data_IF_232670626825
#
_entry.id   IF_232670626825
#
_cell.length_a   1.000
_cell.length_b   1.000
_cell.length_c   1.000
_cell.angle_alpha   90.00
_cell.angle_beta   90.00
_cell.angle_gamma   90.00
#
_symmetry.space_group_name_H-M   'P 1'
#
loop_
_entity.id
_entity.type
_entity.pdbx_description
1 polymer ?
#
# COMPACT_ATOMS: atom_id res chain seq x y z
N UNK A 1 -15.66 -12.66 -37.59
CA UNK A 1 -14.85 -14.18 -37.36
C UNK A 1 -15.73 -15.05 -37.78
N UNK A 2 -14.51 -16.10 -38.86
CA UNK A 2 -15.76 -17.03 -39.49
C UNK A 2 -16.70 -18.33 -38.88
N UNK A 3 -17.77 -18.77 -38.76
CA UNK A 3 -18.12 -19.49 -37.44
C UNK A 3 -17.36 -21.21 -37.67
N UNK A 4 -16.76 -21.25 -38.42
CA UNK A 4 -16.37 -22.84 -38.32
C UNK A 4 -14.72 -22.66 -37.57
N UNK A 5 -14.22 -21.11 -37.05
CA UNK A 5 -13.21 -21.17 -36.13
C UNK A 5 -13.24 -21.82 -34.90
N UNK A 6 -12.70 -22.73 -34.16
CA UNK A 6 -12.32 -23.59 -33.21
C UNK A 6 -12.71 -22.26 -32.18
N UNK A 7 -12.32 -20.97 -32.37
CA UNK A 7 -12.40 -20.36 -30.89
C UNK A 7 -13.53 -19.64 -30.94
N UNK A 8 -14.16 -19.12 -31.84
CA UNK A 8 -15.67 -19.08 -31.56
C UNK A 8 -16.79 -20.53 -31.49
N UNK A 9 -16.26 -21.48 -31.66
CA UNK A 9 -17.11 -22.14 -31.34
C UNK A 9 -16.93 -22.86 -29.83
N UNK A 10 -15.44 -22.89 -29.42
CA UNK A 10 -15.66 -22.65 -27.87
C UNK A 10 -16.06 -21.57 -27.08
N UNK A 11 -15.57 -20.28 -27.74
CA UNK A 11 -16.44 -18.89 -27.47
C UNK A 11 -18.18 -19.47 -27.16
N UNK A 12 -18.62 -19.83 -28.09
CA UNK A 12 -20.35 -19.94 -28.07
C UNK A 12 -20.27 -21.16 -26.93
N UNK A 13 -19.77 -22.67 -26.83
CA UNK A 13 -19.79 -23.57 -25.95
C UNK A 13 -19.80 -23.07 -24.54
N UNK A 14 -19.11 -22.22 -24.12
CA UNK A 14 -19.03 -21.29 -22.89
C UNK A 14 -20.16 -20.47 -22.61
N UNK A 15 -20.33 -20.07 -23.46
CA UNK A 15 -21.45 -18.93 -23.29
C UNK A 15 -22.73 -19.91 -23.00
N UNK A 16 -23.18 -21.05 -23.66
CA UNK A 16 -24.45 -22.03 -23.49
C UNK A 16 -24.17 -22.25 -22.22
N UNK A 17 -22.65 -22.99 -21.77
CA UNK A 17 -22.43 -23.62 -20.55
C UNK A 17 -22.95 -22.36 -19.22
N UNK A 18 -22.83 -20.78 -19.52
CA UNK A 18 -22.61 -20.23 -18.22
C UNK A 18 -24.08 -20.11 -17.79
N UNK A 19 -25.82 -20.21 -18.92
CA UNK A 19 -26.71 -20.42 -18.87
C UNK A 19 -26.78 -20.85 -17.50
N UNK A 20 -25.94 -21.77 -17.44
CA UNK A 20 -27.00 -23.37 -16.22
C UNK A 20 -25.62 -22.76 -15.24
N UNK A 21 -25.75 -23.47 -13.86
CA UNK A 21 -25.08 -23.15 -12.92
C UNK A 21 -24.11 -23.97 -12.51
N UNK A 22 -22.57 -23.49 -12.59
CA UNK A 22 -21.40 -24.11 -12.95
C UNK A 22 -20.37 -22.83 -12.44
N UNK A 23 -19.03 -23.53 -11.90
CA UNK A 23 -17.79 -23.32 -11.10
C UNK A 23 -17.29 -22.24 -12.23
N UNK A 24 -17.20 -20.99 -11.48
CA UNK A 24 -16.73 -19.73 -12.47
C UNK A 24 -15.27 -20.27 -12.66
N UNK A 25 -14.37 -20.98 -11.74
CA UNK A 25 -13.01 -21.39 -12.13
C UNK A 25 -13.00 -21.91 -13.48
N UNK A 26 -14.17 -22.35 -14.19
CA UNK A 26 -13.68 -23.22 -15.48
C UNK A 26 -14.52 -22.59 -16.42
N UNK A 27 -14.89 -22.06 -16.28
CA UNK A 27 -15.76 -20.88 -17.50
C UNK A 27 -15.46 -19.11 -17.28
N UNK A 28 -14.60 -18.77 -18.03
CA UNK A 28 -14.13 -17.32 -18.28
C UNK A 28 -14.95 -16.92 -18.45
N UNK A 29 -16.34 -17.27 -18.67
CA UNK A 29 -17.71 -16.24 -19.28
C UNK A 29 -18.61 -16.08 -17.85
N UNK A 30 -18.60 -17.07 -17.59
CA UNK A 30 -19.16 -16.80 -15.62
C UNK A 30 -18.39 -15.61 -15.07
N UNK A 31 -16.96 -15.56 -15.10
CA UNK A 31 -15.68 -15.32 -14.75
C UNK A 31 -15.93 -13.28 -14.87
N UNK A 32 -16.14 -13.06 -16.34
CA UNK A 32 -16.55 -12.09 -16.72
C UNK A 32 -17.80 -11.51 -16.53
N UNK A 33 -18.85 -12.09 -16.96
CA UNK A 33 -20.34 -11.76 -16.35
C UNK A 33 -20.09 -11.49 -15.02
N UNK A 34 -19.85 -12.37 -13.84
CA UNK A 34 -19.46 -11.56 -12.56
C UNK A 34 -18.57 -10.26 -12.50
N UNK A 35 -17.93 -9.65 -13.16
CA UNK A 35 -17.23 -8.31 -13.14
C UNK A 35 -17.54 -7.50 -13.61
N UNK A 36 -18.76 -8.11 -14.52
CA UNK A 36 -20.05 -6.94 -15.60
C UNK A 36 -20.91 -6.98 -14.50
N UNK A 37 -21.36 -7.64 -13.63
CA UNK A 37 -22.39 -7.31 -12.58
C UNK A 37 -22.06 -6.78 -11.32
N UNK A 38 -20.54 -6.61 -10.87
CA UNK A 38 -19.97 -6.10 -10.63
C UNK A 38 -19.99 -4.77 -10.53
N UNK A 39 -19.47 -4.37 -11.47
CA UNK A 39 -19.11 -2.89 -12.23
C UNK A 39 -20.84 -2.70 -12.46
N UNK A 40 -22.24 -3.39 -12.77
CA UNK A 40 -23.56 -2.63 -12.98
C UNK A 40 -23.26 -2.35 -14.50
N UNK A 41 -22.40 -3.47 -15.41
CA UNK A 41 -22.55 -3.41 -16.82
C UNK A 41 -23.32 -4.56 -17.31
N UNK A 42 -23.93 -5.44 -17.02
CA UNK A 42 -24.28 -6.58 -17.41
C UNK A 42 -24.70 -6.75 -18.35
N UNK A 43 -25.79 -6.15 -19.07
CA UNK A 43 -26.15 -5.25 -20.27
C UNK A 43 -25.62 -5.13 -21.27
N UNK A 44 -24.22 -5.27 -21.32
CA UNK A 44 -22.90 -4.86 -22.42
C UNK A 44 -22.65 -6.48 -22.62
N UNK A 45 -22.73 -7.43 -21.87
CA UNK A 45 -22.26 -8.98 -22.15
C UNK A 45 -22.63 -9.24 -23.53
N UNK A 46 -21.91 -9.04 -24.87
CA UNK A 46 -22.13 -9.30 -25.99
C UNK A 46 -21.05 -9.41 -26.83
N UNK A 47 -20.80 -9.97 -27.73
CA UNK A 47 -19.01 -9.92 -28.51
C UNK A 47 -18.49 -8.67 -29.19
N UNK A 48 -18.83 -7.21 -28.83
CA UNK A 48 -18.46 -6.14 -29.17
C UNK A 48 -19.44 -5.15 -28.23
N UNK A 49 -19.73 -5.74 -27.19
CA UNK A 49 -20.84 -4.74 -26.11
C UNK A 49 -19.52 -3.79 -25.31
N UNK A 50 -18.65 -5.00 -24.00
CA UNK A 50 -17.57 -4.56 -23.29
C UNK A 50 -16.63 -3.85 -23.97
N UNK A 51 -17.00 -3.84 -25.24
CA UNK A 51 -15.17 -3.23 -26.05
C UNK A 51 -15.85 -1.70 -26.51
N UNK A 52 -17.07 -1.60 -26.74
CA UNK A 52 -17.81 -0.26 -26.96
C UNK A 52 -17.58 0.69 -25.73
N UNK A 53 -18.29 -0.46 -24.65
CA UNK A 53 -18.87 0.26 -23.46
C UNK A 53 -16.98 0.80 -22.61
N UNK A 54 -16.04 0.36 -22.61
CA UNK A 54 -15.28 -0.25 -21.78
C UNK A 54 -14.87 0.65 -21.33
N UNK A 55 -15.24 2.03 -21.52
CA UNK A 55 -14.81 3.18 -20.54
C UNK A 55 -15.66 2.85 -19.12
N UNK A 56 -17.11 2.87 -19.49
CA UNK A 56 -17.72 2.29 -18.45
C UNK A 56 -17.53 1.55 -17.33
N UNK A 57 -17.51 0.56 -18.57
CA UNK A 57 -16.84 -0.74 -17.53
C UNK A 57 -15.86 -0.59 -16.52
N UNK A 58 -14.84 -0.13 -17.06
CA UNK A 58 -13.39 0.57 -16.26
C UNK A 58 -13.45 1.00 -14.66
N UNK A 59 -14.55 2.47 -15.51
CA UNK A 59 -14.66 3.17 -14.25
C UNK A 59 -15.92 2.40 -13.14
N UNK A 60 -16.90 1.51 -13.63
CA UNK A 60 -17.59 0.60 -12.46
C UNK A 60 -16.72 -0.30 -11.94
N UNK A 61 -15.48 -0.68 -12.20
CA UNK A 61 -14.76 -2.18 -12.00
C UNK A 61 -14.11 -1.34 -10.68
N UNK A 62 -13.63 0.45 -11.42
CA UNK A 62 -12.54 1.19 -10.45
C UNK A 62 -13.43 1.09 -9.22
N UNK A 63 -14.42 1.96 -9.35
CA UNK A 63 -15.41 2.44 -8.33
C UNK A 63 -15.74 1.23 -7.46
N UNK A 64 -15.75 -0.14 -7.46
CA UNK A 64 -16.08 -1.25 -7.00
C UNK A 64 -15.20 -2.12 -5.94
N UNK A 65 -13.88 -1.68 -7.16
CA UNK A 65 -12.69 -2.08 -6.38
C UNK A 65 -11.84 -1.04 -5.48
N UNK A 66 -12.19 0.20 -5.95
CA UNK A 66 -11.99 1.24 -4.57
C UNK A 66 -12.55 1.00 -3.40
N UNK A 67 -14.10 0.95 -3.87
CA UNK A 67 -15.02 0.39 -2.15
C UNK A 67 -14.43 -0.88 -1.02
N UNK A 68 -14.38 -1.73 -1.65
CA UNK A 68 -13.25 -2.77 -1.52
C UNK A 68 -12.20 -2.96 -0.84
N UNK A 69 -11.49 -2.21 -1.24
CA UNK A 69 -10.04 -1.69 -0.82
C UNK A 69 -10.22 -0.78 0.52
N UNK A 70 -11.63 0.16 0.05
CA UNK A 70 -11.61 0.91 1.64
C UNK A 70 -12.33 0.36 2.44
N UNK A 71 -13.13 -0.17 2.03
CA UNK A 71 -13.49 -1.47 3.45
C UNK A 71 -12.62 -2.32 4.09
N UNK A 72 -11.56 -3.27 3.42
CA UNK A 72 -10.37 -3.76 3.97
C UNK A 72 -9.71 -3.16 4.62
N UNK A 73 -9.61 -1.95 4.02
CA UNK A 73 -8.42 -0.65 4.91
C UNK A 73 -8.87 -0.43 6.38
N UNK A 74 -10.69 -0.28 6.24
CA UNK A 74 -10.81 0.42 7.26
C UNK A 74 -11.47 -1.14 8.44
N UNK A 75 -11.63 -2.04 8.10
CA UNK A 75 -11.63 -3.34 8.50
C UNK A 75 -10.22 -3.68 9.37
N UNK A 76 -9.22 -3.86 8.69
CA UNK A 76 -8.13 -4.18 9.17
C UNK A 76 -7.57 -4.00 10.52
N UNK A 77 -7.41 -4.75 11.52
CA UNK A 77 -6.96 -5.35 12.87
C UNK A 77 -5.42 -4.94 13.03
N UNK A 78 -4.67 -5.43 11.66
CA UNK A 78 -3.42 -5.78 12.31
C UNK A 78 -2.45 -4.27 11.62
N UNK A 79 -2.88 -3.65 9.97
CA UNK A 79 -2.02 -2.63 10.41
C UNK A 79 -3.35 -1.07 10.02
N UNK A 80 -3.18 -0.27 10.46
CA UNK A 80 -3.82 0.85 10.70
C UNK A 80 -3.38 2.11 9.52
N UNK A 81 -2.26 1.72 9.07
CA UNK A 81 -1.41 2.88 8.50
C UNK A 81 -2.63 3.07 6.88
N UNK A 82 -3.02 1.72 6.34
CA UNK A 82 -3.80 2.83 5.03
C UNK A 82 -5.30 3.31 5.48
N UNK A 83 -5.41 3.60 6.76
CA UNK A 83 -6.81 4.30 6.59
C UNK A 83 -6.22 5.67 6.77
N UNK A 84 -5.12 6.38 6.12
CA UNK A 84 -4.95 7.66 6.00
C UNK A 84 -6.01 8.42 4.75
N UNK A 85 -6.33 9.79 4.98
CA UNK A 85 -7.42 10.28 4.20
C UNK A 85 -7.00 9.76 2.47
N UNK A 86 -5.67 10.62 2.39
CA UNK A 86 -5.18 10.33 0.63
C UNK A 86 -5.47 8.61 0.34
N UNK A 87 -5.10 7.52 1.14
CA UNK A 87 -5.43 5.96 0.86
C UNK A 87 -6.89 6.07 0.64
N UNK A 88 -7.44 6.54 1.52
CA UNK A 88 -9.04 6.08 1.05
C UNK A 88 -9.67 6.63 0.34
N UNK A 89 -8.98 8.17 -0.34
CA UNK A 89 -9.16 8.87 -1.67
C UNK A 89 -9.17 8.42 -3.23
N UNK A 90 -8.01 6.96 -2.66
CA UNK A 90 -7.59 6.65 -3.75
C UNK A 90 -6.49 7.19 -4.59
N UNK A 91 -5.71 7.94 -3.55
CA UNK A 91 -4.68 8.68 -4.65
C UNK A 91 -3.16 8.19 -4.07
N UNK A 92 -2.75 8.27 -5.32
CA UNK A 92 -1.22 7.39 -5.11
C UNK A 92 -0.20 8.68 -3.93
N UNK A 93 0.89 7.84 -3.64
CA UNK A 93 1.59 8.14 -2.47
C UNK A 93 2.37 9.49 -3.28
N UNK A 94 2.31 10.93 -2.40
CA UNK A 94 3.15 11.81 -3.39
C UNK A 94 4.86 11.49 -3.31
N UNK A 95 5.08 10.70 -2.64
CA UNK A 95 6.54 10.06 -3.21
C UNK A 95 6.68 8.96 -4.21
N UNK A 96 5.58 8.35 -4.84
CA UNK A 96 5.88 7.47 -5.49
C UNK A 96 5.90 8.37 -7.26
N UNK A 97 5.50 9.67 -7.44
CA UNK A 97 5.14 10.24 -8.27
C UNK A 97 6.50 11.55 -8.98
N UNK A 98 7.21 11.13 -7.58
CA UNK A 98 8.44 11.87 -7.61
C UNK A 98 10.14 10.81 -8.22
N UNK A 99 10.68 11.68 -9.11
CA UNK A 99 12.40 10.95 -9.95
C UNK A 99 12.90 11.07 -8.60
N UNK A 100 12.48 9.67 -8.04
CA UNK A 100 13.30 9.04 -6.77
C UNK A 100 14.02 7.82 -7.28
N UNK A 101 15.17 7.55 -6.82
CA UNK A 101 15.53 6.19 -7.16
C UNK A 101 14.47 4.93 -6.29
N UNK A 102 14.88 3.36 -6.84
CA UNK A 102 13.83 2.75 -6.03
C UNK A 102 13.61 2.26 -5.06
N UNK A 103 15.03 2.03 -4.58
CA UNK A 103 15.64 2.04 -3.41
C UNK A 103 15.18 2.92 -2.40
N UNK A 104 15.26 4.29 -2.71
CA UNK A 104 14.64 5.10 -2.10
C UNK A 104 13.11 5.29 -1.80
N UNK A 105 12.35 4.95 -2.99
CA UNK A 105 10.79 4.76 -2.60
C UNK A 105 10.22 3.85 -1.83
N UNK A 106 11.15 2.61 -1.96
CA UNK A 106 11.04 0.97 -0.91
C UNK A 106 11.16 1.67 0.49
N UNK A 107 12.12 2.78 0.83
CA UNK A 107 12.44 3.23 1.99
C UNK A 107 11.36 4.09 2.57
N UNK A 108 10.57 4.51 1.79
CA UNK A 108 9.65 5.50 2.34
C UNK A 108 8.46 5.05 1.99
N UNK A 109 7.81 3.81 1.34
CA UNK A 109 7.00 2.78 1.41
C UNK A 109 7.24 2.48 2.93
N UNK A 110 8.05 1.29 3.17
CA UNK A 110 8.32 0.79 4.46
C UNK A 110 7.72 1.68 5.56
N UNK A 111 8.38 2.74 5.68
CA UNK A 111 8.31 4.08 6.83
C UNK A 111 6.72 4.41 6.62
N UNK A 112 6.02 4.00 5.67
CA UNK A 112 4.46 4.55 5.29
C UNK A 112 3.73 3.08 5.84
N UNK A 113 4.03 1.92 5.83
CA UNK A 113 3.84 1.22 5.89
C UNK A 113 4.27 0.91 7.77
N UNK A 114 4.73 1.33 8.30
CA UNK A 114 5.33 1.46 9.90
C UNK A 114 3.77 1.08 10.58
N UNK A 115 3.84 -0.04 10.76
CA UNK A 115 2.48 0.00 12.11
C UNK A 115 3.08 -0.08 13.50
N UNK A 116 2.42 0.43 14.61
CA UNK A 116 3.21 1.01 16.07
C UNK A 116 3.24 -0.73 16.70
N UNK A 117 2.77 -1.57 16.28
CA UNK A 117 3.33 -3.24 16.46
C UNK A 117 4.62 -3.47 16.13
N UNK A 118 4.34 -4.11 15.09
CA UNK A 118 5.88 -3.93 14.34
C UNK A 118 5.85 -3.26 13.06
N UNK A 119 7.49 -3.19 13.40
CA UNK A 119 7.58 -2.86 11.71
C UNK A 119 9.48 -3.05 11.76
N UNK A 120 9.81 -2.90 10.23
CA UNK A 120 10.90 -3.47 9.60
C UNK A 120 11.26 -2.46 8.64
N UNK A 121 12.29 -2.38 8.35
CA UNK A 121 13.30 -1.16 7.89
C UNK A 121 14.19 -1.64 7.64
N UNK A 122 14.11 -1.95 5.55
CA UNK A 122 15.69 -2.30 5.15
C UNK A 122 16.14 -1.34 4.33
N UNK A 123 17.44 -1.08 4.55
CA UNK A 123 17.86 0.35 4.16
C UNK A 123 19.88 -0.07 3.30
N UNK A 124 19.92 -0.14 2.37
CA UNK A 124 21.08 -0.27 1.77
C UNK A 124 21.68 -2.03 2.43
N UNK A 125 20.95 -2.78 2.46
CA UNK A 125 21.16 -4.09 3.16
C UNK A 125 21.06 -4.31 4.61
N UNK A 126 21.22 -3.01 5.22
CA UNK A 126 20.73 -2.91 6.92
C UNK A 126 19.91 -3.41 7.20
N UNK A 127 19.05 -4.09 7.88
CA UNK A 127 17.73 -4.40 8.57
C UNK A 127 17.18 -4.19 9.72
N UNK A 128 16.52 -3.14 10.53
CA UNK A 128 16.33 -2.28 11.06
C UNK A 128 14.85 -3.20 11.79
N UNK A 129 14.59 -4.14 12.95
CA UNK A 129 13.32 -3.90 13.58
C UNK A 129 12.56 -3.17 14.62
N UNK A 130 11.52 -3.41 14.92
CA UNK A 130 10.82 -2.20 15.53
C UNK A 130 9.56 -3.05 16.55
N UNK A 131 9.73 -3.06 17.92
CA UNK A 131 8.59 -3.66 18.26
C UNK A 131 7.86 -3.02 19.56
N UNK A 132 6.96 -3.26 19.85
CA UNK A 132 5.98 -2.15 20.88
C UNK A 132 6.27 -3.67 22.33
N UNK A 133 6.89 -4.33 21.90
CA UNK A 133 6.63 -5.40 23.24
C UNK A 133 8.19 -5.36 24.01
N UNK A 134 9.49 -4.78 23.00
CA UNK A 134 10.26 -4.80 23.25
C UNK A 134 10.63 -3.01 23.97
N UNK A 135 11.82 -2.78 24.79
CA UNK A 135 12.13 -1.58 25.44
C UNK A 135 12.39 -0.90 24.30
N UNK A 136 12.92 0.43 23.89
CA UNK A 136 14.21 0.87 23.03
C UNK A 136 15.57 0.68 23.39
N UNK A 137 16.54 0.01 22.88
CA UNK A 137 17.95 -0.67 22.98
C UNK A 137 18.48 0.63 22.98
N UNK A 138 18.61 1.49 22.69
CA UNK A 138 19.32 2.61 22.95
C UNK A 138 19.01 3.60 23.39
N UNK A 139 17.99 4.36 24.21
CA UNK A 139 17.67 4.90 24.95
C UNK A 139 16.75 4.46 26.00
N UNK A 140 17.93 4.94 27.40
CA UNK A 140 17.60 4.34 28.66
C UNK A 140 16.53 4.77 29.63
N UNK A 141 15.03 5.27 28.40
CA UNK A 141 14.51 6.19 29.39
C UNK A 141 13.39 4.67 29.34
N UNK A 142 13.82 3.47 28.92
CA UNK A 142 12.17 2.31 28.94
C UNK A 142 11.13 2.39 27.99
N UNK A 143 11.33 3.59 27.25
CA UNK A 143 10.29 3.56 26.11
C UNK A 143 9.96 2.53 25.14
N UNK A 144 8.94 2.11 24.23
CA UNK A 144 8.91 1.26 23.66
C UNK A 144 9.18 1.61 22.10
N UNK A 145 10.49 0.67 21.76
CA UNK A 145 11.03 0.14 20.01
C UNK A 145 10.35 0.37 19.03
N UNK A 146 9.63 1.53 18.85
CA UNK A 146 8.93 1.81 17.76
C UNK A 146 9.49 3.10 17.26
N UNK A 147 9.18 2.82 15.70
CA UNK A 147 9.86 3.94 14.86
C UNK A 147 9.28 5.39 14.94
N UNK A 148 7.98 5.44 15.62
CA UNK A 148 7.44 6.48 15.85
C UNK A 148 8.62 7.24 17.18
N UNK A 149 8.34 6.32 17.85
CA UNK A 149 9.77 6.40 19.18
C UNK A 149 10.89 7.54 18.94
N UNK A 150 11.80 6.84 17.97
CA UNK A 150 12.76 7.25 17.25
C UNK A 150 12.70 8.30 16.28
N UNK A 151 11.16 8.49 15.85
CA UNK A 151 11.20 9.74 14.95
C UNK A 151 11.24 11.36 16.25
N UNK A 152 10.37 10.20 17.19
CA UNK A 152 9.62 11.41 18.24
C UNK A 152 10.34 11.82 19.28
N UNK A 153 10.68 11.00 20.08
CA UNK A 153 11.29 11.38 21.27
C UNK A 153 12.56 10.36 21.74
N UNK A 154 13.25 9.87 21.44
CA UNK A 154 14.38 9.07 21.15
C UNK A 154 15.27 9.87 21.42
N UNK A 155 15.92 10.19 23.24
CA UNK A 155 16.83 11.34 23.41
C UNK A 155 18.27 10.98 22.44
N UNK A 156 18.82 9.68 22.70
CA UNK A 156 19.90 9.87 21.57
C UNK A 156 19.65 10.34 20.32
N UNK A 157 18.74 10.16 19.59
CA UNK A 157 18.42 11.11 18.15
C UNK A 157 18.15 12.09 17.85
N UNK A 158 18.37 12.70 19.09
CA UNK A 158 17.59 14.40 19.64
C UNK A 158 18.00 15.21 18.47
N UNK A 159 19.94 15.16 18.10
CA UNK A 159 20.49 16.37 17.24
C UNK A 159 20.21 15.37 15.89
N UNK A 160 20.23 14.21 15.43
CA UNK A 160 20.00 14.08 14.00
C UNK A 160 18.69 14.39 13.45
N UNK A 161 17.57 14.43 14.95
CA UNK A 161 15.79 14.92 14.63
C UNK A 161 16.18 16.29 14.30
N UNK A 162 17.10 17.33 15.09
CA UNK A 162 16.72 18.43 14.77
C UNK A 162 17.35 18.90 13.62
N UNK A 163 18.52 18.61 13.75
CA UNK A 163 19.31 18.50 12.22
C UNK A 163 19.14 18.51 10.90
N UNK A 164 18.18 17.04 11.03
CA UNK A 164 17.51 17.05 9.46
C UNK A 164 15.64 17.66 9.27
N UNK A 165 15.35 17.34 10.62
CA UNK A 165 13.25 17.79 10.42
C UNK A 165 13.47 18.54 11.41
N UNK A 166 14.18 19.68 11.37
CA UNK A 166 13.78 20.53 12.50
C UNK A 166 13.66 20.50 13.66
N UNK A 167 12.78 21.83 14.15
CA UNK A 167 11.97 21.54 15.64
C UNK A 167 11.13 21.29 15.54
N UNK A 168 10.30 20.65 14.30
CA UNK A 168 8.97 19.97 14.53
C UNK A 168 9.09 18.88 15.61
N UNK A 169 8.38 18.79 15.94
CA UNK A 169 7.24 17.89 16.87
C UNK A 169 6.82 16.66 16.17
N UNK A 170 7.55 15.62 16.11
CA UNK A 170 6.94 14.79 15.19
C UNK A 170 5.95 13.85 16.07
N UNK A 171 4.94 13.76 15.73
CA UNK A 171 4.13 12.40 16.83
C UNK A 171 3.51 11.02 15.99
N UNK A 172 3.17 10.39 16.26
CA UNK A 172 2.75 9.12 15.74
C UNK A 172 1.16 9.24 15.21
N UNK A 173 0.63 10.59 15.39
CA UNK A 173 -0.38 10.84 14.76
C UNK A 173 -0.17 11.55 13.34
N UNK A 174 1.17 12.61 13.33
CA UNK A 174 1.52 13.23 12.22
C UNK A 174 2.34 12.32 11.24
N UNK A 175 2.57 11.72 11.89
CA UNK A 175 3.92 10.08 10.86
C UNK A 175 3.35 9.59 9.47
N UNK A 176 2.13 9.82 9.23
CA UNK A 176 1.71 9.90 8.09
C UNK A 176 1.70 10.47 6.89
N UNK A 177 1.46 12.34 7.81
CA UNK A 177 1.70 13.01 7.37
C UNK A 177 3.30 13.54 6.91
N UNK A 178 3.76 13.16 7.50
CA UNK A 178 5.17 13.58 7.10
C UNK A 178 5.66 12.46 5.63
N UNK A 179 5.42 11.89 5.59
CA UNK A 179 5.41 10.70 3.92
C UNK A 179 4.65 11.70 3.35
N UNK A 180 3.94 12.11 3.11
CA UNK A 180 3.19 13.36 2.17
C UNK A 180 3.85 14.58 1.80
N UNK A 181 4.90 15.06 2.79
CA UNK A 181 6.27 15.98 2.51
C UNK A 181 6.57 16.11 1.13
N UNK A 182 6.23 17.49 0.54
CA UNK A 182 6.99 17.86 -0.66
C UNK A 182 8.37 17.82 -1.30
N UNK A 183 9.23 17.30 -0.12
CA UNK A 183 10.75 16.58 -0.09
C UNK A 183 10.54 15.78 0.99
N UNK A 184 11.05 14.47 0.30
CA UNK A 184 11.55 13.40 1.51
C UNK A 184 13.29 13.22 1.54
N UNK A 185 13.79 14.27 1.08
CA UNK A 185 15.10 14.09 1.22
C UNK A 185 15.46 14.65 2.71
N UNK A 186 14.62 15.16 3.68
CA UNK A 186 15.20 15.39 4.88
C UNK A 186 15.01 13.91 5.68
N UNK A 187 13.66 13.59 5.06
CA UNK A 187 13.35 12.19 5.75
C UNK A 187 14.27 11.33 6.07
N UNK A 188 14.42 11.17 4.83
CA UNK A 188 15.94 9.91 4.44
C UNK A 188 17.11 10.37 4.95
N UNK A 189 17.60 11.70 4.86
CA UNK A 189 18.91 12.13 5.59
C UNK A 189 18.71 11.61 6.97
N UNK A 190 17.21 12.22 7.88
CA UNK A 190 17.14 11.67 9.04
C UNK A 190 17.75 10.05 9.25
N UNK A 191 16.79 9.42 8.63
CA UNK A 191 16.67 7.42 8.58
C UNK A 191 18.15 6.91 8.43
N UNK A 192 18.39 7.67 7.87
CA UNK A 192 20.01 6.94 7.13
C UNK A 192 20.89 7.44 8.35
N UNK A 193 20.91 8.03 9.26
CA UNK A 193 21.98 8.90 9.82
C UNK A 193 21.22 7.81 11.28
N UNK A 194 20.24 7.98 11.72
CA UNK A 194 19.65 7.33 12.43
C UNK A 194 19.84 5.81 12.69
N UNK A 195 19.48 5.52 11.52
CA UNK A 195 19.22 4.03 11.82
C UNK A 195 20.92 3.44 11.70
N UNK A 196 21.49 4.25 11.24
CA UNK A 196 23.04 3.44 10.82
C UNK A 196 23.59 3.80 12.59
N UNK A 197 23.45 4.83 13.51
CA UNK A 197 24.05 4.85 14.51
C UNK A 197 23.22 3.49 15.38
N UNK A 198 22.15 3.68 15.36
CA UNK A 198 21.13 2.47 16.18
C UNK A 198 22.06 1.26 15.82
N UNK A 199 22.40 0.90 14.71
CA UNK A 199 22.80 -0.59 14.29
C UNK A 199 24.27 -0.39 15.12
N UNK A 200 25.31 0.80 15.61
CA UNK A 200 25.88 0.62 15.87
C UNK A 200 26.10 0.41 17.28
N UNK A 201 25.12 1.13 18.08
CA UNK A 201 24.62 0.77 19.48
C UNK A 201 24.01 -0.28 19.80
N UNK A 202 23.34 -0.96 19.30
CA UNK A 202 23.19 -2.18 19.07
C UNK A 202 23.94 -3.72 18.89
N UNK A 203 25.34 -3.24 17.88
CA UNK A 203 26.41 -4.15 18.01
C UNK A 203 26.62 -4.34 19.16
N UNK A 204 26.64 -5.40 19.88
CA UNK A 204 27.45 -5.91 21.77
C UNK A 204 27.61 -7.55 21.21
#
# INVERSE_FOLDING_TARGET
MNENRLPRICFNRLKELAERPGDPRYNWVLQVRQLLEDAGCVQHLSTTGVQQNKSEFTRGLESVTRSVDMERALSSSHNRAPRNTGSLEGLAAGYLEKELPLHTKRVLAQVRLAGDRFCRITWEGLTHKFSRTDPCQVCNLGSQDTLAHLMSECAVFSYQRTRHLGEATITAENLPTLLQLEEPSSLLKFLRSALRLRLCAMSE
#
